data_IF_983595963921
#
_entry.id   IF_983595963921
#
_cell.length_a   1.000
_cell.length_b   1.000
_cell.length_c   1.000
_cell.angle_alpha   90.00
_cell.angle_beta   90.00
_cell.angle_gamma   90.00
#
_symmetry.space_group_name_H-M   'P 1'
#
loop_
_entity.id
_entity.type
_entity.pdbx_description
1 polymer ?
#
# COMPACT_ATOMS: atom_id res chain seq x y z
N UNK A 1 75.83 -7.84 15.69
CA UNK A 1 74.20 -8.36 15.91
C UNK A 1 73.58 -7.49 14.50
N UNK A 2 72.91 -7.99 13.34
CA UNK A 2 72.62 -7.93 12.55
C UNK A 2 71.44 -6.75 12.28
N UNK A 3 70.89 -6.00 12.11
CA UNK A 3 69.80 -5.29 11.70
C UNK A 3 68.20 -5.64 11.73
N UNK A 4 67.20 -5.21 12.79
CA UNK A 4 65.85 -5.66 12.77
C UNK A 4 65.49 -5.34 11.15
N UNK A 5 64.73 -5.89 10.71
CA UNK A 5 63.87 -5.60 9.14
C UNK A 5 62.60 -4.95 9.76
N UNK A 6 62.43 -4.15 9.37
CA UNK A 6 60.95 -3.11 9.14
C UNK A 6 60.25 -4.21 8.50
N UNK A 7 59.02 -4.73 9.32
CA UNK A 7 57.54 -4.92 8.01
C UNK A 7 57.12 -3.67 7.50
N UNK A 8 57.35 -3.88 6.73
CA UNK A 8 55.99 -2.94 5.61
C UNK A 8 54.83 -4.00 5.71
N UNK A 9 53.73 -2.96 6.19
CA UNK A 9 52.32 -3.31 6.30
C UNK A 9 51.81 -2.73 4.93
N UNK A 10 51.72 -3.51 3.75
CA UNK A 10 50.76 -2.96 2.85
C UNK A 10 49.18 -3.02 3.00
N UNK A 11 48.69 -1.85 3.42
CA UNK A 11 47.59 -1.08 3.56
C UNK A 11 47.29 -0.90 2.10
N UNK A 12 46.39 -1.43 1.27
CA UNK A 12 45.86 -1.10 0.05
C UNK A 12 44.51 -0.09 0.66
N UNK A 13 44.70 1.29 0.16
CA UNK A 13 44.02 2.22 0.52
C UNK A 13 42.32 1.83 0.45
N UNK A 14 42.03 1.66 1.15
CA UNK A 14 39.83 1.53 1.07
C UNK A 14 39.31 2.79 0.08
N UNK A 15 39.00 1.65 -0.55
CA UNK A 15 37.95 2.36 -2.04
C UNK A 15 37.14 3.28 -1.45
N UNK A 16 36.58 4.78 -1.38
CA UNK A 16 35.49 5.00 -1.15
C UNK A 16 34.70 5.94 -2.16
N UNK A 17 33.50 5.63 -2.62
CA UNK A 17 32.91 6.33 -3.56
C UNK A 17 31.90 7.38 -3.12
N UNK A 18 31.86 8.31 -3.41
CA UNK A 18 30.77 9.53 -3.04
C UNK A 18 29.74 9.88 -4.40
N UNK A 19 28.71 9.54 -4.13
CA UNK A 19 27.55 9.82 -4.85
C UNK A 19 27.01 11.35 -4.78
N UNK A 20 26.85 11.92 -5.65
CA UNK A 20 26.47 13.54 -6.18
C UNK A 20 25.55 13.81 -4.96
N UNK A 21 24.78 13.47 -4.16
CA UNK A 21 23.89 13.03 -3.28
C UNK A 21 24.52 13.58 -2.05
N UNK A 22 25.73 13.36 -1.49
CA UNK A 22 26.49 13.23 -0.74
C UNK A 22 26.82 11.89 0.12
N UNK A 23 25.93 10.37 -0.31
CA UNK A 23 26.09 9.64 0.16
C UNK A 23 28.09 9.11 0.04
N UNK A 24 28.28 8.41 1.00
CA UNK A 24 29.63 8.20 0.62
C UNK A 24 29.50 6.43 1.01
N UNK A 25 29.91 5.35 -0.14
CA UNK A 25 30.21 3.83 -0.21
C UNK A 25 31.79 3.83 0.00
N UNK A 26 31.53 2.69 1.20
CA UNK A 26 33.18 2.34 1.30
C UNK A 26 33.04 0.92 1.27
N UNK A 27 33.86 0.60 0.36
CA UNK A 27 34.28 -0.92 0.29
C UNK A 27 34.86 -1.65 1.57
N UNK A 28 33.80 -2.52 2.53
CA UNK A 28 34.77 -3.17 4.03
C UNK A 28 35.18 -4.32 3.09
N UNK A 29 36.25 -4.78 3.50
CA UNK A 29 36.63 -5.83 2.87
C UNK A 29 35.99 -6.86 4.13
N UNK A 30 35.42 -7.81 3.92
CA UNK A 30 34.45 -8.71 4.75
C UNK A 30 35.46 -9.72 4.43
N UNK A 31 36.38 -10.58 5.26
CA UNK A 31 37.34 -11.02 5.07
C UNK A 31 36.49 -12.69 3.97
N UNK A 32 37.72 -13.55 3.31
CA UNK A 32 37.45 -14.41 2.15
C UNK A 32 35.58 -15.03 2.86
N UNK A 33 35.29 -15.33 2.09
CA UNK A 33 33.69 -16.24 2.05
C UNK A 33 34.08 -17.62 2.33
N UNK A 34 33.74 -18.26 4.02
CA UNK A 34 34.07 -19.38 4.12
C UNK A 34 33.28 -20.09 3.17
N UNK A 35 34.35 -21.00 2.66
CA UNK A 35 33.73 -21.91 1.22
C UNK A 35 32.43 -22.81 1.71
N UNK A 36 31.26 -22.31 2.19
CA UNK A 36 30.14 -22.83 2.23
C UNK A 36 29.00 -21.83 2.84
N UNK A 37 28.76 -21.24 2.12
CA UNK A 37 27.71 -20.52 1.99
C UNK A 37 26.44 -21.56 1.86
N UNK A 38 26.38 -21.94 3.01
CA UNK A 38 25.04 -22.56 2.97
C UNK A 38 23.84 -21.85 2.40
N UNK A 39 23.53 -22.20 1.15
CA UNK A 39 22.46 -21.55 0.39
C UNK A 39 21.07 -22.31 1.58
N UNK A 40 20.85 -21.08 2.44
CA UNK A 40 19.26 -21.12 3.56
C UNK A 40 18.33 -21.63 2.18
N UNK A 41 18.46 -23.22 1.90
CA UNK A 41 16.97 -23.78 0.94
C UNK A 41 16.03 -23.10 1.56
N UNK A 42 15.35 -22.14 0.65
CA UNK A 42 13.81 -21.64 1.26
C UNK A 42 13.25 -22.47 0.79
N UNK A 43 12.65 -23.15 1.93
CA UNK A 43 11.90 -24.84 2.21
C UNK A 43 10.24 -23.92 2.15
N UNK A 44 10.12 -22.69 1.79
CA UNK A 44 8.66 -22.43 2.55
C UNK A 44 8.19 -21.79 0.89
N UNK A 45 7.14 -22.62 0.86
CA UNK A 45 6.27 -22.66 -0.15
C UNK A 45 4.85 -21.84 -0.15
N UNK A 46 5.73 -20.52 -1.36
CA UNK A 46 4.66 -19.61 -1.70
C UNK A 46 3.48 -19.75 -1.39
N UNK A 47 2.03 -19.35 -0.84
CA UNK A 47 1.26 -19.01 -1.14
C UNK A 47 0.15 -18.68 0.22
N UNK A 48 -1.80 -18.89 0.34
CA UNK A 48 -2.10 -18.35 1.56
C UNK A 48 -1.13 -19.06 3.01
N UNK A 49 -1.09 -18.37 3.73
CA UNK A 49 -0.63 -18.71 5.45
C UNK A 49 -1.74 -19.77 5.66
N UNK A 50 -1.31 -20.53 6.79
CA UNK A 50 -2.38 -21.81 7.17
C UNK A 50 -3.23 -20.96 7.85
N UNK A 51 -3.45 -19.97 8.61
CA UNK A 51 -4.46 -18.95 8.96
C UNK A 51 -5.25 -18.99 8.05
N UNK A 52 -5.12 -18.34 7.22
CA UNK A 52 -5.57 -17.68 5.97
C UNK A 52 -6.04 -18.64 5.29
N UNK A 53 -5.84 -20.04 4.83
CA UNK A 53 -6.31 -20.81 4.55
C UNK A 53 -7.69 -21.36 5.06
N UNK A 54 -7.60 -21.36 6.78
CA UNK A 54 -8.64 -22.11 7.61
C UNK A 54 -9.66 -21.11 7.64
N UNK A 55 -9.19 -19.54 6.95
CA UNK A 55 -10.27 -18.96 6.76
C UNK A 55 -11.23 -18.57 6.03
N UNK A 56 -10.51 -19.18 4.70
CA UNK A 56 -11.04 -19.26 3.43
C UNK A 56 -11.44 -19.66 2.74
N UNK A 57 -13.38 -20.13 3.13
CA UNK A 57 -13.96 -21.11 2.30
C UNK A 57 -14.76 -20.84 1.27
N UNK A 58 -14.20 -19.07 0.76
CA UNK A 58 -15.09 -18.24 -0.62
C UNK A 58 -14.60 -17.33 -0.79
N UNK A 59 -14.47 -16.69 -1.82
CA UNK A 59 -14.14 -15.76 -2.67
C UNK A 59 -14.31 -14.49 -1.63
N UNK A 60 -15.59 -14.49 -0.96
CA UNK A 60 -15.95 -12.86 -0.01
C UNK A 60 -15.01 -13.18 0.95
N UNK A 61 -14.77 -14.95 1.66
CA UNK A 61 -13.83 -14.78 3.00
C UNK A 61 -12.53 -14.28 2.35
N UNK A 62 -11.63 -14.71 1.06
CA UNK A 62 -10.72 -14.61 0.83
C UNK A 62 -10.65 -12.53 0.54
N UNK A 63 -11.44 -12.47 0.38
CA UNK A 63 -11.43 -10.41 0.32
C UNK A 63 -11.48 -10.55 1.65
N UNK A 64 -12.43 -10.42 3.26
CA UNK A 64 -12.03 -10.15 4.14
C UNK A 64 -11.04 -10.38 5.22
N UNK A 65 -10.29 -11.70 4.48
CA UNK A 65 -9.10 -11.76 4.98
C UNK A 65 -7.86 -10.32 5.04
N UNK A 66 -8.52 -9.88 3.98
CA UNK A 66 -7.96 -8.37 3.44
C UNK A 66 -8.30 -6.71 3.66
N UNK A 67 -9.21 -7.04 3.42
CA UNK A 67 -10.77 -6.09 4.23
C UNK A 67 -11.58 -6.81 5.15
N UNK A 68 -10.88 -6.39 6.35
CA UNK A 68 -11.93 -7.25 7.00
C UNK A 68 -12.71 -6.47 7.64
N UNK A 69 -13.82 -7.17 8.74
CA UNK A 69 -15.15 -6.78 8.72
C UNK A 69 -15.06 -5.73 10.29
N UNK A 70 -13.52 -5.31 11.21
CA UNK A 70 -13.31 -3.74 11.73
C UNK A 70 -13.30 -2.94 11.09
N UNK A 71 -12.31 -3.39 9.56
CA UNK A 71 -12.25 -2.20 8.82
C UNK A 71 -13.33 -1.56 7.88
N UNK A 72 -14.10 -2.08 7.94
CA UNK A 72 -15.87 -1.95 7.07
C UNK A 72 -16.68 -1.00 8.20
N UNK A 73 -16.53 -1.56 9.74
CA UNK A 73 -16.82 -1.04 10.57
C UNK A 73 -16.29 0.60 10.84
N UNK A 74 -14.92 0.33 10.55
CA UNK A 74 -14.51 2.04 10.76
C UNK A 74 -15.01 2.65 10.12
N UNK A 75 -15.16 2.42 8.84
CA UNK A 75 -15.40 3.06 7.34
C UNK A 75 -16.54 3.87 7.42
N UNK A 76 -17.64 2.56 8.06
CA UNK A 76 -19.13 3.02 8.13
C UNK A 76 -19.39 3.92 9.16
N UNK A 77 -18.46 4.09 10.56
CA UNK A 77 -18.79 4.80 11.47
C UNK A 77 -18.00 6.30 11.01
N UNK A 78 -17.27 6.30 10.42
CA UNK A 78 -16.56 7.47 9.74
C UNK A 78 -17.67 8.25 9.02
N UNK A 79 -18.29 7.00 8.23
CA UNK A 79 -18.79 7.71 6.81
C UNK A 79 -20.36 8.40 6.84
N UNK A 80 -20.70 7.48 8.64
CA UNK A 80 -21.99 7.88 9.11
C UNK A 80 -21.72 9.24 9.59
N UNK A 81 -19.99 9.59 10.52
CA UNK A 81 -20.19 10.33 11.55
C UNK A 81 -20.77 12.30 10.96
N UNK A 82 -20.24 12.33 9.58
CA UNK A 82 -20.30 13.90 9.14
C UNK A 82 -21.57 14.04 8.75
N UNK A 83 -22.56 13.09 7.82
CA UNK A 83 -24.13 13.51 7.75
C UNK A 83 -24.77 13.70 8.57
N UNK A 84 -24.64 13.06 9.72
CA UNK A 84 -25.25 12.81 10.72
C UNK A 84 -25.10 14.23 11.49
N UNK A 85 -24.71 15.19 11.28
CA UNK A 85 -24.72 16.72 12.23
C UNK A 85 -25.65 17.19 11.35
N UNK A 86 -26.25 16.81 10.41
CA UNK A 86 -27.25 17.73 9.03
C UNK A 86 -28.37 16.62 9.33
N UNK A 87 -28.28 15.77 8.83
CA UNK A 87 -29.10 14.43 8.67
C UNK A 87 -29.47 13.82 10.19
N UNK A 88 -30.02 13.39 10.68
CA UNK A 88 -30.09 12.30 12.17
C UNK A 88 -30.50 11.64 11.74
N UNK A 89 -31.11 11.27 10.83
CA UNK A 89 -31.49 10.19 10.04
C UNK A 89 -30.72 9.12 8.88
N UNK A 90 -29.63 9.60 9.16
CA UNK A 90 -28.83 9.32 7.87
C UNK A 90 -27.88 7.94 8.52
N UNK A 91 -27.94 6.73 7.89
CA UNK A 91 -27.43 5.99 8.13
C UNK A 91 -26.79 4.81 6.80
N UNK A 92 -25.87 4.31 7.09
CA UNK A 92 -25.34 3.09 6.31
C UNK A 92 -25.38 1.87 6.83
N UNK A 93 -26.03 0.72 6.25
CA UNK A 93 -25.86 -0.38 6.81
C UNK A 93 -24.19 -1.53 6.48
N UNK A 94 -23.79 -2.10 7.06
CA UNK A 94 -22.53 -2.79 6.18
C UNK A 94 -23.02 -3.56 5.30
N UNK A 95 -24.09 -3.71 5.00
CA UNK A 95 -24.03 -4.91 3.75
C UNK A 95 -24.50 -3.69 2.79
N UNK A 96 -25.18 -2.50 2.79
CA UNK A 96 -25.38 -1.55 1.84
C UNK A 96 -23.65 -0.93 1.64
N UNK A 97 -22.70 -0.84 2.62
CA UNK A 97 -21.20 -0.64 2.42
C UNK A 97 -20.61 -1.90 1.30
N UNK A 98 -21.00 -3.07 1.54
CA UNK A 98 -20.62 -4.19 0.97
C UNK A 98 -21.06 -4.29 -0.32
N UNK A 99 -22.24 -3.86 -0.65
CA UNK A 99 -23.08 -3.71 -2.20
C UNK A 99 -22.26 -2.67 -2.42
N UNK A 100 -21.79 -1.36 -1.83
CA UNK A 100 -21.21 -0.24 -2.59
C UNK A 100 -19.75 -0.95 -3.06
N UNK A 101 -19.18 -1.56 -2.47
CA UNK A 101 -17.94 -2.03 -2.99
C UNK A 101 -17.81 -2.74 -3.89
N UNK A 102 -18.88 -3.86 -4.09
CA UNK A 102 -19.11 -4.62 -5.32
C UNK A 102 -19.38 -4.07 -6.16
N UNK A 103 -20.05 -3.09 -6.26
CA UNK A 103 -20.42 -2.51 -7.63
C UNK A 103 -19.30 -1.65 -7.89
N UNK A 104 -18.50 -0.98 -6.85
CA UNK A 104 -16.74 -0.83 -7.65
C UNK A 104 -16.30 -1.65 -8.31
N UNK A 105 -16.05 -3.02 -7.74
CA UNK A 105 -15.30 -4.06 -8.76
C UNK A 105 -15.98 -4.06 -10.04
N UNK A 106 -17.26 -4.57 -9.68
CA UNK A 106 -18.15 -4.39 -11.38
C UNK A 106 -18.49 -3.44 -12.17
N UNK A 107 -17.66 -2.28 -11.61
CA UNK A 107 -17.58 -0.98 -12.44
C UNK A 107 -16.09 -1.20 -13.11
N UNK A 108 -14.98 -1.47 -12.18
CA UNK A 108 -13.70 -1.90 -12.81
C UNK A 108 -13.60 -2.33 -13.97
N UNK A 109 -14.46 -3.94 -14.10
CA UNK A 109 -14.50 -4.95 -14.95
C UNK A 109 -15.50 -4.36 -16.31
N UNK A 110 -16.88 -3.65 -15.88
CA UNK A 110 -17.24 -3.83 -17.34
C UNK A 110 -17.44 -2.38 -17.20
N UNK A 111 -17.28 -1.67 -16.92
CA UNK A 111 -17.80 -0.16 -17.39
C UNK A 111 -16.24 1.01 -18.08
N UNK A 112 -15.85 1.26 -18.91
CA UNK A 112 -14.83 2.21 -19.35
C UNK A 112 -14.94 3.27 -18.52
N UNK A 113 -13.31 3.46 -18.30
CA UNK A 113 -12.69 4.34 -17.34
C UNK A 113 -13.25 5.83 -18.02
N UNK A 114 -13.56 5.95 -16.33
CA UNK A 114 -14.57 7.72 -17.01
C UNK A 114 -15.91 7.89 -16.98
N UNK A 115 -16.31 6.25 -17.11
CA UNK A 115 -17.98 6.05 -17.16
C UNK A 115 -18.66 6.50 -15.63
N UNK A 116 -18.61 7.10 -14.87
CA UNK A 116 -19.18 7.24 -13.38
C UNK A 116 -20.19 7.22 -13.15
N UNK A 117 -21.22 7.84 -13.85
CA UNK A 117 -22.39 7.77 -14.10
C UNK A 117 -23.72 7.03 -14.94
N UNK A 118 -22.90 6.46 -15.65
CA UNK A 118 -23.38 5.95 -16.88
C UNK A 118 -23.58 4.11 -16.55
N UNK A 119 -23.38 3.77 -15.49
CA UNK A 119 -23.38 2.60 -15.32
C UNK A 119 -24.87 2.19 -15.21
N UNK A 120 -25.54 3.15 -14.10
CA UNK A 120 -27.15 3.00 -14.61
C UNK A 120 -28.15 3.36 -15.52
N UNK A 121 -27.42 3.82 -16.81
CA UNK A 121 -27.63 3.75 -17.90
C UNK A 121 -28.64 2.54 -18.12
N UNK A 122 -29.78 2.33 -19.30
CA UNK A 122 -29.87 1.17 -20.10
C UNK A 122 -29.18 0.70 -21.24
N UNK A 123 -28.26 2.03 -21.49
CA UNK A 123 -27.22 1.69 -22.68
C UNK A 123 -26.07 1.17 -21.77
N UNK A 124 -25.56 1.14 -20.47
CA UNK A 124 -24.68 0.38 -20.43
C UNK A 124 -24.73 -1.28 -19.95
N UNK A 125 -26.18 -1.65 -19.90
CA UNK A 125 -26.96 -3.04 -19.45
C UNK A 125 -26.02 -3.50 -18.70
N UNK A 126 -25.96 -3.04 -17.19
CA UNK A 126 -25.47 -4.19 -16.49
C UNK A 126 -26.39 -4.19 -15.03
N UNK A 127 -27.56 -5.29 -15.11
CA UNK A 127 -28.74 -4.69 -14.49
C UNK A 127 -28.54 -5.27 -13.19
N UNK A 128 -26.95 -5.94 -13.01
CA UNK A 128 -26.95 -6.15 -11.33
C UNK A 128 -26.60 -5.21 -10.57
N UNK A 129 -25.87 -4.00 -11.69
CA UNK A 129 -25.89 -2.62 -10.48
C UNK A 129 -26.60 -2.35 -10.30
N UNK A 130 -27.76 -1.98 -11.04
CA UNK A 130 -29.21 -1.32 -10.49
C UNK A 130 -29.97 -2.08 -9.55
N UNK A 131 -29.71 -3.31 -9.83
CA UNK A 131 -30.79 -4.25 -8.64
C UNK A 131 -30.15 -3.80 -7.07
N UNK A 132 -28.60 -4.23 -6.90
CA UNK A 132 -28.04 -3.65 -6.08
C UNK A 132 -28.19 -2.62 -5.20
N UNK A 133 -28.04 -1.45 -5.80
CA UNK A 133 -28.29 -0.41 -5.54
C UNK A 133 -28.70 0.86 -6.21
N UNK A 134 -29.59 1.75 -5.95
CA UNK A 134 -30.02 3.03 -6.30
C UNK A 134 -29.41 3.92 -6.79
N UNK A 135 -29.16 4.65 -8.38
CA UNK A 135 -28.06 5.78 -8.66
C UNK A 135 -27.47 6.55 -7.19
N UNK A 136 -28.87 7.10 -6.97
CA UNK A 136 -28.75 8.47 -6.45
C UNK A 136 -28.04 8.08 -4.64
N UNK A 137 -28.74 6.82 -4.51
CA UNK A 137 -27.38 6.19 -2.94
C UNK A 137 -26.37 5.73 -2.82
N UNK A 138 -26.12 5.14 -4.40
CA UNK A 138 -24.58 5.25 -4.74
C UNK A 138 -23.88 6.55 -4.53
N UNK A 139 -24.54 7.41 -4.91
CA UNK A 139 -23.91 8.81 -5.14
C UNK A 139 -23.49 9.31 -3.82
N UNK A 140 -24.62 9.73 -3.18
CA UNK A 140 -24.80 9.50 -1.50
C UNK A 140 -23.57 9.01 -0.68
N UNK A 141 -23.36 7.50 -0.80
CA UNK A 141 -22.71 7.48 -0.07
C UNK A 141 -21.30 7.87 -0.38
N UNK A 142 -20.49 7.80 -1.87
CA UNK A 142 -19.43 8.33 -2.27
C UNK A 142 -19.04 9.40 -2.04
N UNK A 143 -20.31 10.61 -1.92
CA UNK A 143 -20.23 11.81 -1.19
C UNK A 143 -19.11 12.00 0.20
N UNK A 144 -19.86 11.02 0.89
CA UNK A 144 -19.85 11.14 2.48
C UNK A 144 -18.92 9.99 2.56
N UNK A 145 -18.39 9.32 1.95
CA UNK A 145 -17.37 8.11 2.14
C UNK A 145 -15.49 8.84 3.03
N UNK A 146 -15.68 8.08 4.11
CA UNK A 146 -14.59 8.41 5.12
C UNK A 146 -14.21 7.47 5.65
N UNK A 147 -12.53 7.29 5.87
CA UNK A 147 -12.18 5.97 6.56
C UNK A 147 -11.22 6.74 8.00
N UNK A 148 -11.19 8.00 8.44
CA UNK A 148 -10.81 8.99 9.41
C UNK A 148 -11.55 9.73 10.28
N UNK A 149 -11.87 9.72 11.13
CA UNK A 149 -12.38 10.80 12.28
C UNK A 149 -11.60 11.80 12.02
N UNK A 150 -12.96 12.84 11.30
CA UNK A 150 -12.15 14.64 10.79
C UNK A 150 -11.87 15.28 12.14
N UNK A 151 -12.27 14.45 13.65
CA UNK A 151 -12.47 15.43 14.85
C UNK A 151 -11.27 15.62 15.19
N UNK A 152 -10.26 14.26 14.71
CA UNK A 152 -9.41 13.47 15.27
C UNK A 152 -8.54 14.14 14.33
N UNK A 153 -8.53 13.93 13.26
CA UNK A 153 -7.41 14.63 11.92
C UNK A 153 -6.68 16.00 12.10
N UNK A 154 -6.96 16.58 12.92
CA UNK A 154 -6.61 17.92 12.85
C UNK A 154 -5.00 18.29 13.47
N UNK A 155 -5.12 17.23 14.34
CA UNK A 155 -3.67 17.23 15.50
C UNK A 155 -2.69 15.97 14.71
N UNK A 156 -3.75 14.83 14.09
CA UNK A 156 -2.93 14.11 13.20
C UNK A 156 -1.93 14.53 12.46
N UNK A 157 -2.66 15.48 11.48
CA UNK A 157 -2.18 16.23 9.98
C UNK A 157 -1.05 16.80 10.02
N UNK A 158 -0.52 16.99 11.36
CA UNK A 158 0.45 17.92 11.86
C UNK A 158 1.68 16.68 11.68
N UNK A 159 1.54 15.72 12.12
CA UNK A 159 2.27 14.28 12.09
C UNK A 159 2.23 13.35 11.00
N UNK A 160 1.25 12.92 10.19
CA UNK A 160 0.93 12.47 9.51
C UNK A 160 0.19 13.07 8.61
N UNK A 161 1.01 13.09 7.23
CA UNK A 161 0.35 13.74 5.68
C UNK A 161 -0.94 13.09 5.17
N UNK A 162 -0.92 11.41 5.90
CA UNK A 162 -1.66 10.38 5.41
C UNK A 162 -2.70 10.32 6.12
N UNK A 163 -2.65 10.70 7.76
CA UNK A 163 -3.60 10.71 8.59
C UNK A 163 -5.20 10.21 8.28
N UNK A 164 -5.88 10.68 7.06
CA UNK A 164 -6.89 10.34 6.38
C UNK A 164 -7.37 9.27 6.02
N UNK A 165 -6.27 8.34 5.71
CA UNK A 165 -6.69 6.81 5.98
C UNK A 165 -5.94 5.91 6.50
N UNK A 166 -4.55 6.48 7.11
CA UNK A 166 -3.55 5.59 7.79
C UNK A 166 -4.12 4.49 8.93
N UNK A 167 -5.01 5.16 9.73
CA UNK A 167 -5.37 3.41 10.48
C UNK A 167 -5.95 2.15 9.33
N UNK A 168 -6.99 2.84 8.03
CA UNK A 168 -7.32 1.59 7.24
C UNK A 168 -6.21 0.83 6.63
N UNK A 169 -5.15 1.99 6.35
CA UNK A 169 -4.44 1.28 5.66
C UNK A 169 -3.16 0.41 6.13
N UNK A 170 -2.90 1.05 7.05
CA UNK A 170 -2.03 0.19 8.06
C UNK A 170 -2.51 -1.35 8.53
N UNK A 171 -3.80 -1.10 8.72
CA UNK A 171 -4.60 -3.03 8.72
C UNK A 171 -4.42 -3.33 7.80
N UNK A 172 -4.59 -2.75 6.58
CA UNK A 172 -4.73 -3.41 5.31
C UNK A 172 -3.76 -4.44 5.02
N UNK A 173 -2.44 -3.92 5.00
CA UNK A 173 -1.22 -3.88 5.23
C UNK A 173 -0.56 -4.73 5.72
N UNK A 174 -1.20 -5.04 7.33
CA UNK A 174 -1.09 -6.15 7.96
C UNK A 174 -1.32 -6.88 7.55
N UNK A 175 -2.71 -7.24 7.32
CA UNK A 175 -3.65 -8.14 7.10
C UNK A 175 -3.27 -8.81 5.59
N UNK A 176 -2.54 -8.24 4.83
CA UNK A 176 -1.73 -8.59 3.31
C UNK A 176 -0.97 -9.85 3.91
N UNK A 177 0.26 -9.25 4.52
CA UNK A 177 1.51 -9.77 5.23
C UNK A 177 0.77 -10.88 5.77
N UNK A 178 -0.23 -10.96 6.76
CA UNK A 178 -0.60 -11.92 7.50
C UNK A 178 -0.93 -13.52 6.69
N UNK A 179 -1.62 -12.43 5.44
CA UNK A 179 -2.32 -13.52 4.84
C UNK A 179 -1.55 -14.25 3.82
N UNK A 180 -0.17 -13.85 3.73
CA UNK A 180 0.55 -15.07 2.03
C UNK A 180 1.75 -14.87 3.00
N UNK A 181 2.36 -15.84 2.53
CA UNK A 181 3.91 -16.07 2.55
C UNK A 181 4.53 -16.33 1.28
N UNK A 182 6.02 -15.32 1.33
CA UNK A 182 6.33 -15.04 -0.03
C UNK A 182 6.99 -16.31 -0.60
N UNK A 183 7.08 -16.54 -1.75
CA UNK A 183 8.66 -17.55 -2.14
C UNK A 183 9.67 -16.88 -2.02
N UNK A 184 10.65 -17.34 -2.62
CA UNK A 184 12.09 -17.08 -2.58
C UNK A 184 12.25 -15.81 -3.34
N UNK A 185 11.44 -14.90 -4.08
CA UNK A 185 11.76 -14.31 -4.78
C UNK A 185 10.79 -13.10 -4.56
N UNK A 186 11.69 -11.98 -4.60
CA UNK A 186 10.25 -10.64 -4.27
C UNK A 186 10.99 -9.72 -5.42
N UNK A 187 9.92 -8.85 -5.85
CA UNK A 187 10.68 -7.41 -6.51
C UNK A 187 9.92 -6.16 -5.56
N UNK A 188 10.33 -5.25 -5.59
CA UNK A 188 10.06 -3.78 -4.49
C UNK A 188 10.56 -2.91 -6.19
N UNK A 189 8.71 -1.91 -6.57
CA UNK A 189 9.24 -0.75 -7.03
C UNK A 189 7.83 -0.12 -7.21
N UNK A 190 8.21 0.86 -7.89
CA UNK A 190 7.32 2.15 -8.10
C UNK A 190 6.10 1.90 -8.74
N UNK A 191 5.38 1.93 -8.07
CA UNK A 191 3.46 2.16 -8.66
C UNK A 191 3.31 3.46 -8.05
N UNK A 192 2.76 4.22 -8.77
CA UNK A 192 1.73 5.49 -9.37
C UNK A 192 0.65 5.35 -9.62
N UNK A 193 -0.33 5.84 -8.55
CA UNK A 193 -1.71 5.45 -9.02
C UNK A 193 -2.09 6.87 -9.39
N UNK A 194 -2.91 7.08 -10.58
CA UNK A 194 -2.80 8.79 -11.36
C UNK A 194 -4.07 9.47 -10.69
N UNK A 195 -3.51 10.84 -9.98
CA UNK A 195 -4.98 11.29 -9.32
C UNK A 195 -4.81 12.78 -9.97
N UNK A 196 -5.66 13.68 -10.06
CA UNK A 196 -6.27 14.81 -10.67
C UNK A 196 -6.23 16.10 -9.23
N UNK A 197 -6.25 15.18 -8.13
CA UNK A 197 -6.77 15.66 -6.97
C UNK A 197 -5.26 16.51 -6.47
N UNK A 198 -5.62 17.68 -6.12
CA UNK A 198 -4.42 18.49 -5.45
C UNK A 198 -4.34 17.87 -4.04
N UNK A 199 -3.00 16.99 -3.41
CA UNK A 199 -2.41 16.61 -2.50
C UNK A 199 -1.04 17.12 -2.06
N UNK A 200 -0.74 16.83 -0.71
CA UNK A 200 0.77 17.53 -0.55
C UNK A 200 1.84 16.57 -1.25
N UNK A 201 1.84 15.34 -1.48
CA UNK A 201 2.68 14.78 -1.28
C UNK A 201 2.50 13.76 -2.85
N UNK A 202 1.73 14.54 -3.87
CA UNK A 202 1.29 13.88 -5.20
C UNK A 202 3.07 14.12 -6.02
N UNK A 203 3.26 13.03 -7.07
CA UNK A 203 4.52 13.07 -7.65
C UNK A 203 4.66 13.49 -9.17
N UNK A 204 5.33 13.85 -9.29
CA UNK A 204 5.77 13.64 -10.98
C UNK A 204 6.57 12.96 -11.49
N UNK A 205 6.36 11.72 -12.32
CA UNK A 205 7.37 10.99 -12.68
C UNK A 205 6.99 10.75 -14.38
N UNK A 206 8.21 11.30 -14.84
CA UNK A 206 7.84 11.81 -16.03
C UNK A 206 8.32 10.24 -17.42
N UNK A 207 8.47 9.17 -16.41
CA UNK A 207 8.62 7.72 -17.27
C UNK A 207 7.12 7.25 -17.40
N UNK A 208 6.05 7.15 -16.88
CA UNK A 208 4.90 7.07 -16.62
C UNK A 208 3.89 7.55 -17.57
N UNK A 209 2.60 6.94 -17.72
CA UNK A 209 1.66 7.74 -18.77
C UNK A 209 1.31 8.92 -18.27
N UNK A 210 0.29 8.36 -16.95
CA UNK A 210 0.08 9.20 -16.32
C UNK A 210 1.01 9.95 -15.42
N UNK A 211 1.53 11.01 -15.48
CA UNK A 211 2.93 11.94 -14.84
C UNK A 211 2.47 12.18 -13.59
N UNK A 212 0.97 12.60 -12.67
CA UNK A 212 0.96 12.88 -11.71
C UNK A 212 0.19 11.82 -11.34
N UNK A 213 0.53 11.58 -9.98
CA UNK A 213 -0.09 10.81 -9.14
C UNK A 213 0.61 10.94 -7.84
N UNK A 214 -0.35 9.63 -6.78
CA UNK A 214 0.20 9.43 -5.61
C UNK A 214 1.17 7.79 -5.74
N UNK A 215 2.52 8.06 -5.43
CA UNK A 215 3.40 7.24 -5.47
C UNK A 215 3.28 6.30 -4.18
N UNK A 216 3.77 4.63 -4.57
CA UNK A 216 3.76 3.82 -3.15
C UNK A 216 5.04 3.02 -4.05
N UNK A 217 5.81 2.43 -3.04
CA UNK A 217 6.96 1.49 -3.08
C UNK A 217 5.63 0.18 -2.62
N UNK A 218 6.00 -0.67 -3.61
CA UNK A 218 5.18 -1.95 -3.82
C UNK A 218 6.32 -3.33 -3.63
N UNK A 219 6.16 -4.11 -2.08
CA UNK A 219 6.81 -5.32 -2.25
C UNK A 219 6.21 -6.28 -2.98
N UNK A 220 5.99 -6.95 -3.78
CA UNK A 220 5.53 -7.96 -4.44
C UNK A 220 6.18 -9.55 -4.36
N UNK A 221 5.70 -10.64 -4.53
CA UNK A 221 6.03 -12.00 -4.84
C UNK A 221 6.06 -12.27 -6.11
N UNK A 222 7.35 -12.23 -6.42
CA UNK A 222 7.96 -12.26 -8.29
C UNK A 222 6.70 -13.09 -8.74
N UNK A 223 6.51 -14.69 -8.28
CA UNK A 223 5.67 -15.65 -9.21
C UNK A 223 3.91 -15.61 -9.20
N UNK A 224 3.71 -15.64 -8.23
CA UNK A 224 2.31 -14.85 -7.54
C UNK A 224 1.89 -13.47 -7.93
N UNK A 225 2.70 -12.85 -8.14
CA UNK A 225 2.02 -11.29 -8.51
C UNK A 225 1.84 -10.93 -7.67
N UNK A 226 1.53 -11.25 -6.32
CA UNK A 226 1.05 -10.96 -4.39
C UNK A 226 1.37 -9.42 -3.61
N UNK A 227 0.95 -8.98 -3.28
CA UNK A 227 1.21 -7.63 -2.89
C UNK A 227 1.57 -7.85 -1.70
N UNK A 228 3.16 -7.91 -0.84
CA UNK A 228 3.54 -8.27 0.39
C UNK A 228 2.75 -7.02 1.46
N UNK A 229 3.48 -6.14 1.10
CA UNK A 229 3.67 -4.50 1.60
C UNK A 229 3.35 -3.83 0.66
N UNK A 230 3.00 -2.16 0.88
CA UNK A 230 2.48 -1.14 0.02
C UNK A 230 2.81 0.05 0.92
N UNK A 231 3.88 0.78 0.28
CA UNK A 231 4.49 2.13 1.59
C UNK A 231 3.53 3.63 0.56
N UNK A 232 3.04 4.32 0.98
CA UNK A 232 2.90 5.66 0.33
C UNK A 232 3.89 6.76 0.67
N UNK A 233 4.59 6.70 -0.36
CA UNK A 233 5.75 8.36 -0.81
C UNK A 233 4.80 9.35 -0.26
N UNK A 234 5.25 10.43 0.69
CA UNK A 234 5.01 11.28 1.24
C UNK A 234 5.30 12.59 1.02
N UNK A 235 6.79 12.19 0.46
CA UNK A 235 7.17 13.81 -0.03
C UNK A 235 9.05 13.13 0.94
N UNK A 236 9.73 14.15 0.96
CA UNK A 236 11.13 14.37 2.06
C UNK A 236 10.22 14.24 3.42
N UNK A 237 10.94 13.55 4.34
CA UNK A 237 10.90 13.72 5.97
C UNK A 237 11.83 15.01 6.53
N UNK A 238 11.30 16.07 6.65
CA UNK A 238 12.40 16.79 6.78
C UNK A 238 13.30 16.37 8.46
N UNK A 239 12.95 15.74 8.99
CA UNK A 239 13.59 15.06 10.39
C UNK A 239 14.50 13.88 9.98
N UNK A 240 14.38 13.29 8.82
CA UNK A 240 15.73 12.05 8.18
C UNK A 240 16.66 12.81 7.68
N UNK A 241 17.81 12.58 8.16
CA UNK A 241 19.08 13.29 7.61
C UNK A 241 19.21 12.92 6.18
N UNK A 242 19.78 13.38 5.64
CA UNK A 242 19.97 13.21 3.87
C UNK A 242 21.42 11.79 3.90
N UNK A 243 20.47 10.63 3.28
CA UNK A 243 21.14 9.31 3.31
C UNK A 243 20.13 8.28 4.49
N UNK A 244 19.68 8.73 5.03
CA UNK A 244 18.54 7.13 5.86
C UNK A 244 17.34 6.95 5.14
N UNK A 245 17.71 5.87 4.45
CA UNK A 245 16.38 5.37 4.13
C UNK A 245 15.38 4.35 5.11
N UNK A 246 14.82 4.15 6.01
CA UNK A 246 14.42 3.42 7.31
C UNK A 246 13.31 2.93 6.77
N UNK A 247 12.62 1.64 6.52
CA UNK A 247 11.54 0.87 6.08
C UNK A 247 10.41 0.85 7.35
N UNK A 248 9.78 1.01 7.20
CA UNK A 248 8.14 1.01 8.80
C UNK A 248 7.22 -0.25 8.05
#
# INVERSE_FOLDING_TARGET
MPPQKMHRGTGKPCLSQTAKDGTVWVEEDIGMPSAVANHSCFTAQAGPTESAKRKITSVLQSFLCLLDVGMLQTIRECTIHQPRRTEPDWNLAIHELMAFISILFVRAIMCPVGASVNCWSESFLVPVIKETMPRDRFILIMQHLRFDDKDKQAEQVKTDKFAAISDIWTRFNKNCAESFTPGEHMTIDEQLFPTKVRCLFTQYIATKPDKFGIKFWMATDLKTKYVCNASPYLGKDPSLQKGERTWS
#
